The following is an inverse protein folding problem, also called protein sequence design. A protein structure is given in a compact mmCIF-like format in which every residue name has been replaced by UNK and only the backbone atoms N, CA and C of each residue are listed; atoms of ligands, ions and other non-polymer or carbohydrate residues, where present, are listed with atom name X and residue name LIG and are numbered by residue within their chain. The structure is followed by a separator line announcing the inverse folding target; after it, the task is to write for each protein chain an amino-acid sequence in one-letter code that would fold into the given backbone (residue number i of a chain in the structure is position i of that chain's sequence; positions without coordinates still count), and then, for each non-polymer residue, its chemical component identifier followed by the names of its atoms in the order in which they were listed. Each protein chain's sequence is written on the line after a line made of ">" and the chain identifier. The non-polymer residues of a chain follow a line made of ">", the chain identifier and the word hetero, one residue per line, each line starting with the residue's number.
data_IF_478913685270
#
_entry.id   IF_478913685270
#
_cell.length_a   1.000
_cell.length_b   1.000
_cell.length_c   1.000
_cell.angle_alpha   90.00
_cell.angle_beta   90.00
_cell.angle_gamma   90.00
#
_symmetry.space_group_name_H-M   'P 1'
#
loop_
_entity.id
_entity.type
_entity.pdbx_description
1 polymer ?
#
# COMPACT_ATOMS: atom_id res chain seq x y z
N UNK A 1 -23.61 23.36 -18.73
CA UNK A 1 -22.58 24.12 -18.01
C UNK A 1 -21.62 22.64 -17.18
N UNK A 2 -20.93 22.23 -18.30
CA UNK A 2 -20.03 20.63 -17.86
C UNK A 2 -19.17 21.13 -16.85
N UNK A 3 -19.19 20.27 -15.80
CA UNK A 3 -18.17 20.56 -14.50
C UNK A 3 -17.02 19.62 -14.88
N UNK A 4 -16.19 20.57 -14.62
CA UNK A 4 -14.75 20.42 -15.09
C UNK A 4 -13.76 19.33 -13.91
N UNK A 5 -14.67 18.42 -13.46
CA UNK A 5 -13.98 17.31 -12.55
C UNK A 5 -12.90 16.63 -13.00
N UNK A 6 -12.73 15.78 -14.41
CA UNK A 6 -12.50 15.02 -15.10
C UNK A 6 -10.62 15.24 -15.49
N UNK A 7 -10.09 16.26 -14.89
CA UNK A 7 -8.49 16.81 -15.22
C UNK A 7 -7.77 16.58 -14.45
N UNK A 8 -8.09 16.40 -12.74
CA UNK A 8 -7.54 16.46 -11.38
C UNK A 8 -6.89 14.79 -11.64
N UNK A 9 -8.10 14.15 -11.50
CA UNK A 9 -7.38 12.47 -11.20
C UNK A 9 -6.96 11.43 -12.55
N UNK A 10 -6.67 12.24 -13.74
CA UNK A 10 -6.16 12.18 -14.74
C UNK A 10 -4.56 12.11 -15.13
N UNK A 11 -3.90 13.22 -14.18
CA UNK A 11 -2.85 13.69 -13.96
C UNK A 11 -2.13 13.39 -12.80
N UNK A 12 -2.85 12.94 -11.58
CA UNK A 12 -2.59 12.35 -10.28
C UNK A 12 -2.03 10.39 -10.85
N UNK A 13 -3.16 9.42 -11.60
CA UNK A 13 -2.91 8.64 -11.85
C UNK A 13 -1.63 8.18 -13.00
N UNK A 14 -1.68 9.57 -14.12
CA UNK A 14 0.38 9.22 -14.95
C UNK A 14 1.25 9.74 -13.72
N UNK A 15 1.31 10.10 -12.97
CA UNK A 15 2.08 10.56 -11.87
C UNK A 15 2.72 9.58 -11.30
N UNK A 16 1.82 8.29 -10.89
CA UNK A 16 1.72 7.82 -10.14
C UNK A 16 2.42 6.03 -10.82
N UNK A 17 1.94 5.84 -12.01
CA UNK A 17 2.60 5.06 -13.41
C UNK A 17 3.75 5.30 -13.24
N UNK A 18 4.19 6.63 -13.49
CA UNK A 18 5.81 7.05 -13.83
C UNK A 18 6.64 6.66 -12.64
N UNK A 19 6.16 6.83 -11.24
CA UNK A 19 6.72 6.59 -10.26
C UNK A 19 6.52 5.42 -10.08
N UNK A 20 6.18 4.07 -10.50
CA UNK A 20 6.13 2.97 -10.20
C UNK A 20 7.23 2.35 -11.35
N UNK A 21 7.05 3.06 -12.47
CA UNK A 21 7.97 2.51 -13.39
C UNK A 21 9.23 2.72 -13.34
N UNK A 22 9.82 3.89 -12.74
CA UNK A 22 10.85 4.29 -12.41
C UNK A 22 11.18 3.84 -11.25
N UNK A 23 10.50 3.37 -10.22
CA UNK A 23 11.02 2.62 -9.14
C UNK A 23 11.45 1.49 -9.46
N UNK A 24 10.70 0.74 -10.24
CA UNK A 24 10.55 -0.77 -10.76
C UNK A 24 12.15 -0.53 -11.79
N UNK A 25 12.26 0.22 -12.55
CA UNK A 25 13.64 0.44 -13.02
C UNK A 25 14.57 0.48 -12.73
N UNK A 26 14.77 1.35 -11.64
CA UNK A 26 16.14 1.49 -10.16
C UNK A 26 16.05 0.45 -9.54
N UNK A 27 14.98 -0.27 -9.14
CA UNK A 27 15.29 -1.48 -8.56
C UNK A 27 15.76 -2.94 -9.32
N UNK A 28 15.31 -2.93 -10.43
CA UNK A 28 15.63 -3.83 -11.48
C UNK A 28 17.49 -3.87 -11.72
N UNK A 29 17.58 -2.24 -12.09
CA UNK A 29 19.13 -2.04 -12.19
C UNK A 29 19.78 -2.43 -10.93
N UNK A 30 19.80 -2.31 -10.04
CA UNK A 30 20.38 -2.24 -8.84
C UNK A 30 20.38 -4.06 -8.76
N UNK A 31 19.45 -5.29 -8.60
CA UNK A 31 19.16 -6.38 -8.88
C UNK A 31 20.29 -6.75 -9.78
N UNK A 32 20.65 -6.19 -10.65
CA UNK A 32 21.41 -6.96 -12.18
C UNK A 32 22.70 -6.21 -11.59
N UNK A 33 23.07 -5.37 -11.07
CA UNK A 33 24.53 -5.28 -10.78
C UNK A 33 24.72 -5.67 -9.17
N UNK A 34 23.99 -6.05 -8.78
CA UNK A 34 24.04 -6.92 -7.59
C UNK A 34 24.31 -8.09 -7.65
N UNK A 35 23.64 -8.59 -8.48
CA UNK A 35 23.61 -10.15 -9.11
C UNK A 35 24.57 -10.44 -9.68
N UNK A 36 25.16 -9.59 -10.97
CA UNK A 36 27.00 -9.53 -11.00
C UNK A 36 27.89 -9.34 -10.40
N UNK A 37 27.73 -8.74 -9.17
CA UNK A 37 28.97 -8.28 -8.34
C UNK A 37 28.71 -9.86 -7.39
N UNK A 38 27.95 -10.28 -7.01
CA UNK A 38 27.52 -11.60 -6.47
C UNK A 38 28.02 -12.30 -7.23
N UNK A 39 27.73 -12.76 -8.21
CA UNK A 39 28.54 -14.12 -9.01
C UNK A 39 29.76 -13.70 -9.57
N UNK A 40 30.40 -12.30 -9.82
CA UNK A 40 32.10 -12.23 -10.26
C UNK A 40 32.60 -12.39 -8.92
N UNK A 41 32.53 -12.08 -7.59
CA UNK A 41 32.94 -12.41 -6.25
C UNK A 41 32.35 -13.73 -5.81
N UNK A 42 31.99 -14.24 -6.16
CA UNK A 42 31.16 -15.72 -5.58
C UNK A 42 30.50 -15.65 -4.02
N UNK A 43 30.11 -14.21 -4.06
CA UNK A 43 29.45 -14.48 -2.81
C UNK A 43 27.75 -14.74 -2.64
N UNK A 44 27.86 -15.69 -1.78
CA UNK A 44 26.22 -16.02 -1.27
C UNK A 44 25.28 -15.26 -0.96
N UNK A 45 26.22 -13.90 -0.42
CA UNK A 45 25.18 -12.76 0.37
C UNK A 45 24.31 -12.27 -0.30
N UNK A 46 25.76 -11.72 -1.60
CA UNK A 46 25.11 -10.54 -2.18
C UNK A 46 24.21 -11.71 -3.43
N UNK A 47 24.31 -12.55 -3.74
CA UNK A 47 23.07 -13.37 -4.18
C UNK A 47 22.01 -13.69 -3.53
N UNK A 48 21.76 -13.95 -2.64
CA UNK A 48 20.93 -13.89 -1.45
C UNK A 48 20.00 -12.60 -1.72
N UNK A 49 21.02 -11.71 -1.20
CA UNK A 49 20.43 -9.96 -1.43
C UNK A 49 19.76 -9.75 -2.89
N UNK A 50 20.45 -9.90 -3.83
CA UNK A 50 19.77 -9.78 -5.04
C UNK A 50 18.33 -10.44 -5.32
N UNK A 51 18.36 -11.74 -4.64
CA UNK A 51 17.31 -12.34 -4.51
C UNK A 51 15.65 -11.76 -3.95
N UNK A 52 16.66 -11.27 -2.59
CA UNK A 52 15.62 -10.41 -1.68
C UNK A 52 14.72 -9.33 -2.66
N UNK A 53 15.75 -8.68 -2.68
CA UNK A 53 15.21 -7.61 -4.21
C UNK A 53 14.49 -7.92 -4.81
N UNK A 54 15.05 -8.79 -5.61
CA UNK A 54 13.75 -9.18 -6.79
C UNK A 54 12.47 -9.01 -6.44
N UNK A 55 12.38 -9.93 -4.79
CA UNK A 55 10.65 -10.14 -4.67
C UNK A 55 10.36 -8.38 -4.47
N UNK A 56 11.12 -7.69 -4.03
CA UNK A 56 10.38 -6.31 -3.61
C UNK A 56 10.20 -5.79 -5.44
N UNK A 57 10.63 -5.92 -6.18
CA UNK A 57 10.16 -5.77 -7.99
C UNK A 57 8.97 -6.37 -7.90
N UNK A 58 8.63 -7.30 -7.25
CA UNK A 58 7.97 -8.20 -7.85
C UNK A 58 6.82 -7.73 -7.27
N UNK A 59 6.72 -7.08 -6.05
CA UNK A 59 5.47 -6.69 -5.14
C UNK A 59 5.21 -5.15 -5.87
N UNK A 60 6.09 -4.15 -6.54
CA UNK A 60 6.68 -2.91 -6.94
C UNK A 60 5.30 -2.83 -8.68
N UNK A 61 5.84 -4.02 -9.09
CA UNK A 61 4.93 -4.61 -10.49
C UNK A 61 3.61 -5.11 -9.80
N UNK A 62 3.53 -5.68 -8.70
CA UNK A 62 2.10 -6.32 -8.54
C UNK A 62 0.77 -4.95 -8.51
N UNK A 63 1.41 -4.15 -7.87
CA UNK A 63 1.07 -2.88 -7.31
C UNK A 63 0.73 -1.88 -8.38
N UNK A 64 1.42 -1.78 -9.47
CA UNK A 64 1.37 -1.15 -10.79
C UNK A 64 0.08 -2.21 -11.62
N UNK A 65 0.60 -3.69 -11.39
CA UNK A 65 -0.62 -4.71 -12.54
C UNK A 65 -1.88 -3.88 -11.79
N UNK A 66 -2.31 -3.99 -10.57
CA UNK A 66 -3.23 -3.90 -10.05
C UNK A 66 -3.67 -2.39 -10.30
N UNK A 67 -3.34 -1.32 -10.31
CA UNK A 67 -4.02 0.53 -11.14
C UNK A 67 -4.23 -0.07 -12.50
N UNK A 68 -3.73 -0.80 -13.32
CA UNK A 68 -3.70 -1.18 -14.62
C UNK A 68 -4.93 -1.98 -15.13
N UNK A 69 -5.10 -2.87 -14.11
CA UNK A 69 -6.37 -4.33 -13.89
C UNK A 69 -7.85 -2.89 -13.66
N UNK A 70 -7.55 -2.43 -12.16
CA UNK A 70 -8.75 -1.48 -11.81
C UNK A 70 -9.47 -0.60 -12.80
N UNK A 71 -8.72 0.08 -14.23
CA UNK A 71 -9.09 0.52 -15.78
C UNK A 71 -9.85 -0.59 -16.41
N UNK A 72 -9.59 -1.73 -16.43
CA UNK A 72 -10.30 -2.77 -17.41
C UNK A 72 -11.97 -2.62 -16.69
N UNK A 73 -12.63 -2.13 -18.56
CA UNK A 73 -13.78 -2.47 -18.47
C UNK A 73 -15.01 -3.43 -17.68
N UNK A 74 -15.52 -3.16 -16.89
CA UNK A 74 -16.88 -4.08 -16.62
C UNK A 74 -17.08 -5.70 -17.89
N UNK A 75 -17.18 -6.94 -17.56
CA UNK A 75 -17.72 -7.83 -18.27
C UNK A 75 -18.92 -8.39 -17.23
N UNK A 76 -19.70 -9.71 -18.42
CA UNK A 76 -20.73 -10.02 -17.55
C UNK A 76 -20.57 -10.70 -16.66
N UNK A 77 -19.17 -11.18 -16.00
CA UNK A 77 -18.54 -12.59 -14.97
C UNK A 77 -18.36 -11.27 -13.88
N UNK A 78 -17.44 -10.03 -14.27
CA UNK A 78 -16.92 -8.97 -13.41
C UNK A 78 -17.72 -7.85 -13.51
N UNK A 79 -18.95 -7.50 -13.26
CA UNK A 79 -19.70 -6.77 -13.37
C UNK A 79 -19.04 -4.99 -12.68
N UNK A 80 -18.44 -4.92 -11.91
CA UNK A 80 -17.82 -3.77 -11.38
C UNK A 80 -16.41 -3.80 -11.67
N UNK A 81 -15.95 -4.56 -13.36
CA UNK A 81 -14.49 -4.64 -13.41
C UNK A 81 -13.59 -5.71 -12.39
N UNK A 82 -12.38 -5.56 -12.98
CA UNK A 82 -11.14 -6.20 -11.20
C UNK A 82 -10.89 -5.08 -10.76
N UNK A 83 -11.56 -3.71 -10.63
CA UNK A 83 -11.51 -2.86 -9.14
C UNK A 83 -11.20 -3.30 -7.80
N UNK A 84 -11.15 -4.34 -7.25
CA UNK A 84 -11.00 -5.26 -6.39
C UNK A 84 -9.55 -5.91 -6.19
N UNK A 85 -8.61 -5.53 -7.04
CA UNK A 85 -7.72 -6.46 -7.49
C UNK A 85 -6.56 -5.17 -6.76
N UNK A 86 -7.05 -4.30 -6.34
CA UNK A 86 -6.36 -2.92 -5.72
C UNK A 86 -5.98 -3.45 -4.15
N UNK A 87 -7.07 -3.61 -3.91
CA UNK A 87 -7.61 -3.93 -2.24
C UNK A 87 -7.13 -5.56 -2.11
N UNK A 88 -6.97 -6.52 -3.26
CA UNK A 88 -6.40 -7.80 -2.67
C UNK A 88 -4.68 -7.70 -2.77
N UNK A 89 -4.05 -6.83 -3.73
CA UNK A 89 -2.54 -6.55 -4.14
C UNK A 89 -2.28 -5.84 -2.84
N UNK A 90 -2.94 -5.03 -2.18
CA UNK A 90 -2.16 -4.56 -0.85
C UNK A 90 -2.45 -5.02 0.30
N UNK A 91 -3.47 -6.32 0.24
CA UNK A 91 -3.45 -7.17 1.60
C UNK A 91 -2.47 -7.96 0.76
N UNK A 92 -2.27 -8.58 -0.02
CA UNK A 92 -0.93 -9.57 -0.34
C UNK A 92 0.50 -8.55 -0.21
N UNK A 93 0.75 -7.72 -0.48
CA UNK A 93 2.19 -6.78 0.72
C UNK A 93 1.91 -6.52 1.69
N UNK A 94 1.21 -6.27 2.15
CA UNK A 94 1.12 -5.93 3.88
C UNK A 94 1.33 -7.17 4.24
N UNK A 95 0.78 -8.69 3.93
CA UNK A 95 1.42 -10.11 4.25
C UNK A 95 3.12 -10.60 4.03
N UNK A 96 3.56 -10.05 2.82
CA UNK A 96 4.41 -10.34 1.97
C UNK A 96 5.89 -9.62 3.41
N UNK A 97 5.45 -8.15 3.26
CA UNK A 97 5.98 -7.16 4.53
C UNK A 97 6.39 -8.12 5.99
N UNK A 98 5.05 -8.55 6.27
CA UNK A 98 5.17 -9.35 7.74
C UNK A 98 5.68 -10.34 7.62
N UNK A 99 5.74 -11.25 6.67
CA UNK A 99 6.69 -12.78 6.19
C UNK A 99 8.63 -12.02 6.47
N UNK A 100 8.53 -10.97 5.12
CA UNK A 100 9.83 -10.13 5.52
C UNK A 100 10.43 -10.36 6.84
N UNK A 101 9.54 -9.55 7.68
CA UNK A 101 9.97 -8.89 9.36
C UNK A 101 10.19 -9.99 9.75
N UNK A 102 9.43 -10.85 10.00
CA UNK A 102 8.95 -12.72 10.22
C UNK A 102 10.78 -13.11 10.15
N UNK A 103 11.29 -13.34 8.47
CA UNK A 103 12.86 -13.66 8.25
C UNK A 103 13.80 -12.56 9.31
N UNK A 104 14.09 -11.36 8.68
CA UNK A 104 14.62 -10.44 9.89
C UNK A 104 14.66 -11.01 11.57
N UNK A 105 13.66 -10.92 12.19
CA UNK A 105 13.67 -11.49 13.34
C UNK A 105 14.04 -13.03 13.69
N UNK A 106 13.75 -14.18 13.11
CA UNK A 106 14.70 -15.01 13.05
C UNK A 106 15.69 -15.05 12.76
N UNK A 107 16.20 -14.76 11.84
CA UNK A 107 17.76 -14.62 11.65
C UNK A 107 18.54 -13.64 12.36
N UNK A 108 18.14 -12.67 13.23
CA UNK A 108 18.24 -11.71 14.12
C UNK A 108 18.19 -12.75 15.17
N UNK A 109 17.23 -13.84 16.05
CA UNK A 109 17.79 -14.44 16.96
C UNK A 109 18.61 -15.37 16.91
N UNK A 110 18.82 -16.20 15.49
CA UNK A 110 19.95 -16.80 15.23
C UNK A 110 21.17 -15.92 15.73
N UNK A 111 21.38 -14.98 15.11
CA UNK A 111 22.95 -14.02 15.57
C UNK A 111 22.70 -14.07 16.62
N UNK A 112 21.87 -13.65 17.86
CA UNK A 112 22.13 -13.78 19.10
C UNK A 112 23.02 -14.87 19.88
N UNK A 113 22.63 -16.04 19.35
CA UNK A 113 23.01 -17.32 19.90
C UNK A 113 24.21 -17.60 18.97
N UNK A 114 24.56 -17.58 17.74
CA UNK A 114 25.30 -17.74 16.88
C UNK A 114 26.32 -16.64 15.99
N UNK A 115 26.65 -15.74 16.90
CA UNK A 115 27.60 -14.65 16.26
C UNK A 115 28.43 -15.13 15.09
N UNK A 116 28.22 -14.58 13.51
CA UNK A 116 28.98 -14.63 12.74
C UNK A 116 29.96 -13.56 12.43
N UNK A 117 31.14 -13.77 12.31
CA UNK A 117 31.74 -12.49 11.81
C UNK A 117 31.82 -12.53 10.66
N UNK A 118 31.51 -10.93 10.07
CA UNK A 118 31.00 -10.67 8.64
C UNK A 118 32.67 -9.59 8.20
N UNK A 119 32.94 -10.13 7.43
CA UNK A 119 34.02 -9.63 6.52
C UNK A 119 32.83 -8.27 5.83
N UNK A 120 33.19 -6.87 6.40
CA UNK A 120 32.40 -5.87 6.36
C UNK A 120 32.21 -4.86 5.07
N UNK A 121 33.80 -4.90 4.86
CA UNK A 121 34.07 -4.17 3.49
C UNK A 121 33.24 -4.06 2.33
N UNK A 122 32.58 -5.01 1.27
CA UNK A 122 31.94 -5.48 0.13
C UNK A 122 30.48 -4.91 0.43
N UNK A 123 30.36 -5.61 1.50
CA UNK A 123 28.60 -5.83 1.91
C UNK A 123 28.13 -4.57 2.43
N UNK A 124 28.90 -3.89 3.05
CA UNK A 124 28.62 -2.01 3.80
C UNK A 124 28.52 -1.41 2.20
N UNK A 125 29.43 -1.53 0.93
CA UNK A 125 29.11 -0.87 -0.11
C UNK A 125 27.84 -1.16 -0.85
N UNK A 126 27.70 -2.47 -1.28
CA UNK A 126 26.37 -2.94 -1.53
C UNK A 126 25.31 -2.56 -0.72
N UNK A 127 24.87 -2.70 0.35
CA UNK A 127 24.16 -2.45 1.25
C UNK A 127 24.04 -0.44 1.33
N UNK A 128 25.19 0.28 0.77
CA UNK A 128 24.69 2.03 1.08
C UNK A 128 24.44 2.00 -0.24
N UNK A 129 24.34 1.58 -1.50
CA UNK A 129 23.95 2.10 -2.69
C UNK A 129 22.18 1.36 -2.77
N UNK A 130 21.64 0.09 -1.95
CA UNK A 130 20.65 0.01 -1.41
C UNK A 130 20.26 0.75 -0.83
N UNK A 131 20.70 1.52 0.37
CA UNK A 131 19.67 2.62 1.03
C UNK A 131 19.71 3.81 -0.02
N UNK A 132 20.54 4.24 -1.02
CA UNK A 132 20.21 4.84 -1.72
C UNK A 132 18.89 5.11 -2.41
N UNK A 133 18.84 4.11 -3.48
CA UNK A 133 17.69 3.57 -4.20
C UNK A 133 16.61 3.23 -3.33
N UNK A 134 16.78 2.44 -2.73
CA UNK A 134 15.26 1.92 -1.70
C UNK A 134 14.89 3.86 -0.89
N UNK A 135 15.79 4.30 -0.36
CA UNK A 135 15.42 5.56 -0.05
C UNK A 135 14.69 6.67 -1.42
N UNK A 136 15.40 6.62 -2.90
CA UNK A 136 14.97 7.62 -3.85
C UNK A 136 13.68 7.03 -3.95
N UNK A 137 13.69 5.20 -4.28
CA UNK A 137 12.10 4.82 -4.70
C UNK A 137 11.44 5.16 -3.20
N UNK A 138 11.23 5.10 -2.34
CA UNK A 138 10.28 5.28 -1.41
C UNK A 138 9.98 7.05 -1.25
N UNK A 139 10.89 7.83 -1.25
CA UNK A 139 10.82 8.92 -2.17
C UNK A 139 9.74 9.66 -2.97
N UNK A 140 9.70 8.76 -3.87
CA UNK A 140 8.65 8.87 -5.35
C UNK A 140 7.44 8.46 -5.06
N UNK A 141 7.06 7.96 -3.87
CA UNK A 141 5.90 7.45 -3.12
C UNK A 141 5.52 8.29 -2.26
N UNK A 142 6.04 8.87 -1.40
CA UNK A 142 6.12 9.28 -0.46
C UNK A 142 4.50 10.28 -0.40
N UNK A 143 4.48 11.60 -1.47
CA UNK A 143 3.69 12.34 -1.33
C UNK A 143 2.42 11.49 -1.84
N UNK A 144 2.03 10.17 -2.19
CA UNK A 144 0.40 10.23 -2.87
C UNK A 144 0.44 9.01 -1.78
N UNK A 145 1.32 8.07 -0.80
CA UNK A 145 1.17 6.87 -0.09
C UNK A 145 -0.13 7.01 0.98
N UNK A 146 -0.71 8.24 1.36
CA UNK A 146 -2.49 8.26 2.18
C UNK A 146 -3.11 8.70 1.46
N UNK A 147 -3.28 8.34 -0.03
CA UNK A 147 -4.13 8.31 -1.08
C UNK A 147 -4.59 7.28 -1.35
N UNK A 148 -3.80 6.53 -1.38
CA UNK A 148 -3.83 5.02 -2.25
C UNK A 148 -3.34 3.86 -1.16
N UNK A 149 -3.94 2.66 -0.68
CA UNK A 149 -3.44 1.86 0.14
C UNK A 149 -1.92 0.89 -0.75
N UNK A 150 -2.07 0.55 -2.10
CA UNK A 150 -0.99 0.03 -2.99
C UNK A 150 0.13 1.06 -3.36
N UNK A 151 0.12 2.29 -3.01
CA UNK A 151 1.05 3.45 -3.14
C UNK A 151 1.75 3.11 -1.70
N UNK A 152 0.46 3.32 -0.43
CA UNK A 152 1.30 3.22 1.16
C UNK A 152 1.94 2.00 0.89
N UNK A 153 1.67 0.61 0.59
CA UNK A 153 2.57 -0.24 0.48
C UNK A 153 3.62 -0.81 -0.50
N UNK A 154 3.41 -0.02 -1.42
CA UNK A 154 5.01 0.40 -2.00
C UNK A 154 5.98 1.34 -1.48
N UNK A 155 5.47 2.61 -0.48
CA UNK A 155 5.94 3.12 0.27
C UNK A 155 6.89 2.59 1.24
N UNK A 156 6.20 2.12 2.18
CA UNK A 156 6.40 1.36 3.26
C UNK A 156 7.28 -0.20 3.16
N UNK A 157 7.42 -0.52 2.25
CA UNK A 157 8.18 -1.98 1.26
C UNK A 157 9.99 -1.28 1.29
N UNK A 158 9.51 -0.11 0.42
CA UNK A 158 11.14 0.78 0.25
C UNK A 158 11.31 1.20 1.08
N UNK A 159 11.18 1.65 2.28
CA UNK A 159 11.67 2.50 3.71
C UNK A 159 11.63 1.42 4.02
N UNK A 160 11.26 0.68 4.18
CA UNK A 160 11.82 -0.65 4.94
C UNK A 160 12.89 -1.13 4.84
N UNK A 161 13.33 -1.61 3.72
CA UNK A 161 14.36 -1.83 2.98
C UNK A 161 15.57 -0.90 3.00
N UNK A 162 15.19 -0.07 2.62
CA UNK A 162 15.85 1.33 3.03
C UNK A 162 16.76 1.50 4.31
N UNK A 163 15.44 1.09 5.53
CA UNK A 163 15.89 1.24 7.48
C UNK A 163 16.45 -0.21 7.58
N UNK A 164 16.58 -1.40 6.72
CA UNK A 164 17.19 -2.55 7.23
C UNK A 164 18.89 -1.95 6.68
N UNK A 165 18.69 -1.46 5.33
CA UNK A 165 20.09 -1.33 4.82
C UNK A 165 20.91 -0.23 5.38
N UNK A 166 20.25 1.07 6.05
CA UNK A 166 21.08 1.72 7.14
C UNK A 166 21.16 0.75 8.58
N UNK A 167 20.47 0.27 8.62
CA UNK A 167 21.10 -0.79 10.09
C UNK A 167 21.85 -1.06 9.83
N UNK A 168 22.19 -2.14 8.90
CA UNK A 168 23.47 -2.93 8.71
C UNK A 168 24.62 -1.96 8.48
N UNK A 169 24.20 -0.96 7.59
CA UNK A 169 25.67 -0.05 7.92
C UNK A 169 26.30 0.64 8.80
N UNK A 170 25.15 1.11 9.78
CA UNK A 170 25.59 1.31 10.69
C UNK A 170 26.00 0.07 12.52
N UNK A 171 25.45 -0.87 12.19
CA UNK A 171 26.04 -2.20 12.62
C UNK A 171 27.27 -2.61 12.17
N UNK A 172 28.07 -2.71 10.78
CA UNK A 172 29.24 -2.43 10.55
C UNK A 172 29.82 -1.47 10.75
N UNK A 173 29.51 -0.07 11.03
CA UNK A 173 30.64 0.75 11.88
C UNK A 173 30.71 0.34 13.06
N UNK A 174 29.81 0.18 13.87
CA UNK A 174 29.86 0.07 15.31
C UNK A 174 30.66 -1.00 15.83
N UNK A 175 30.53 -2.38 14.77
CA UNK A 175 30.67 -3.53 15.40
C UNK A 175 32.78 -2.92 14.65
N UNK A 176 33.07 -2.34 13.89
CA UNK A 176 34.37 -2.10 13.06
C UNK A 176 34.97 -1.58 14.50
N UNK A 177 34.30 -0.62 15.15
CA UNK A 177 35.30 0.08 15.91
C UNK A 177 35.34 0.14 17.39
N UNK A 178 34.22 -1.01 17.65
CA UNK A 178 34.12 -1.61 19.10
C UNK A 178 34.35 -3.44 19.56
N UNK A 179 34.44 -3.86 18.03
CA UNK A 179 34.15 -5.09 18.19
C UNK A 179 33.09 -6.41 18.61
N UNK A 180 31.87 -5.76 19.11
CA UNK A 180 30.45 -6.00 19.62
C UNK A 180 29.69 -6.55 18.74
N UNK A 181 30.17 -7.63 18.14
CA UNK A 181 29.21 -7.99 16.94
C UNK A 181 27.31 -8.42 17.30
N UNK A 182 26.85 -8.67 18.49
CA UNK A 182 26.03 -8.45 19.61
C UNK A 182 25.05 -7.25 18.74
N UNK A 183 25.69 -5.97 18.15
CA UNK A 183 24.92 -5.10 17.90
C UNK A 183 24.19 -5.25 16.47
N UNK A 184 24.50 -5.91 15.92
CA UNK A 184 23.65 -6.27 14.80
C UNK A 184 22.67 -6.84 14.60
N UNK A 185 22.17 -7.80 15.37
CA UNK A 185 20.72 -8.90 16.03
C UNK A 185 20.06 -7.25 16.64
N UNK A 186 20.56 -6.96 17.70
CA UNK A 186 19.67 -5.70 18.08
C UNK A 186 19.21 -5.14 17.53
N UNK A 187 20.12 -4.39 16.53
CA UNK A 187 19.41 -3.10 15.62
C UNK A 187 18.32 -3.71 14.47
N UNK A 188 18.70 -5.17 14.27
CA UNK A 188 17.57 -5.74 13.38
C UNK A 188 16.38 -5.81 13.97
N UNK A 189 16.04 -6.42 15.51
CA UNK A 189 15.36 -6.65 16.15
C UNK A 189 14.80 -5.29 16.31
N UNK A 190 15.51 -4.14 16.50
CA UNK A 190 14.77 -2.82 16.48
C UNK A 190 14.26 -2.39 15.50
N UNK A 191 14.53 -2.75 14.50
CA UNK A 191 14.11 -2.01 12.65
C UNK A 191 12.72 -3.13 13.08
N UNK A 192 12.87 -4.42 13.05
CA UNK A 192 11.27 -5.62 12.77
C UNK A 192 10.15 -5.24 13.52
N UNK A 193 10.65 -3.96 14.84
CA UNK A 193 9.48 -3.74 15.67
C UNK A 193 8.82 -2.28 15.12
N UNK A 194 9.75 -1.58 14.69
CA UNK A 194 9.82 -0.27 13.71
C UNK A 194 8.39 -0.85 12.41
N UNK A 195 8.94 -1.68 11.83
CA UNK A 195 8.35 -2.32 10.37
C UNK A 195 6.89 -2.82 10.76
N UNK A 196 6.53 -3.72 11.96
CA UNK A 196 5.52 -4.59 12.49
C UNK A 196 4.74 -3.18 12.51
N UNK A 197 4.97 -2.23 13.29
CA UNK A 197 4.45 -1.09 13.94
C UNK A 197 3.71 -0.48 12.47
N UNK A 198 4.38 0.06 11.44
CA UNK A 198 4.16 0.57 10.36
C UNK A 198 3.35 0.17 9.24
N UNK A 199 3.55 -1.40 9.49
CA UNK A 199 2.98 -2.31 8.30
C UNK A 199 1.16 -2.75 8.93
N UNK A 200 1.27 -2.63 10.49
CA UNK A 200 0.00 -3.11 10.57
C UNK A 200 -1.19 -1.91 10.41
N UNK A 201 -1.32 -1.19 10.02
CA UNK A 201 -2.00 0.01 9.57
C UNK A 201 -2.63 -0.23 8.06
N UNK A 202 -1.76 -0.54 7.24
CA UNK A 202 -2.06 -1.40 5.81
C UNK A 202 -2.48 -2.74 6.32
N UNK A 203 -2.34 -3.60 7.13
CA UNK A 203 -2.60 -4.91 7.15
C UNK A 203 -4.17 -4.70 7.63
N UNK A 204 -4.35 -4.01 9.04
CA UNK A 204 -5.58 -3.67 8.88
C UNK A 204 -6.74 -3.38 7.95
N UNK A 205 -5.54 -2.06 7.74
CA UNK A 205 -7.18 -1.44 6.67
C UNK A 205 -7.23 -2.40 5.63
N UNK A 206 -6.12 -2.97 4.55
CA UNK A 206 -6.76 -3.84 3.34
C UNK A 206 -7.46 -4.97 3.54
N UNK A 207 -7.46 -5.34 5.17
CA UNK A 207 -8.75 -6.37 5.76
C UNK A 207 -9.67 -5.76 5.73
N UNK A 208 -9.92 -4.79 6.26
CA UNK A 208 -11.11 -4.26 6.64
C UNK A 208 -11.83 -4.16 5.09
N UNK A 209 -11.06 -3.54 4.38
CA UNK A 209 -11.61 -3.24 3.02
C UNK A 209 -12.11 -4.76 2.01
N UNK A 210 -11.28 -5.92 2.00
CA UNK A 210 -11.44 -6.97 1.28
C UNK A 210 -12.51 -7.60 1.88
N UNK A 211 -13.15 -7.29 3.10
CA UNK A 211 -14.08 -7.80 4.21
C UNK A 211 -15.45 -7.12 3.79
N UNK A 212 -15.71 -6.16 3.13
CA UNK A 212 -16.43 -5.07 2.55
C UNK A 212 -17.02 -4.49 3.92
N UNK A 213 -15.80 -3.73 4.93
CA UNK A 213 -16.04 -2.81 5.67
C UNK A 213 -15.93 -1.62 5.61
N UNK A 214 -16.49 -0.78 6.39
CA UNK A 214 -17.05 0.84 5.52
C UNK A 214 -15.23 1.48 5.41
N UNK A 215 -14.65 1.77 4.52
CA UNK A 215 -13.75 2.56 4.20
C UNK A 215 -13.63 3.56 5.74
N UNK A 216 -12.05 3.88 5.54
CA UNK A 216 -11.23 4.64 6.39
C UNK A 216 -11.69 5.99 5.94
N UNK A 217 -11.97 7.08 7.13
CA UNK A 217 -12.49 8.16 6.82
C UNK A 217 -13.73 8.27 6.35
N UNK A 218 -14.71 7.17 5.93
CA UNK A 218 -16.18 7.37 6.00
C UNK A 218 -16.76 6.94 7.28
N UNK A 219 -17.37 7.62 7.94
CA UNK A 219 -18.49 7.76 9.13
C UNK A 219 -20.21 7.43 8.46
N UNK A 220 -20.29 6.18 8.30
CA UNK A 220 -21.85 5.38 8.27
C UNK A 220 -22.93 6.21 8.85
N UNK A 221 -22.81 6.71 10.21
CA UNK A 221 -23.74 7.44 10.85
C UNK A 221 -23.80 8.96 10.54
N UNK A 222 -23.14 9.86 9.96
CA UNK A 222 -23.09 10.52 9.18
C UNK A 222 -23.73 10.68 7.69
N UNK A 223 -23.24 9.78 6.88
CA UNK A 223 -24.41 9.40 5.87
C UNK A 223 -25.32 8.97 6.09
N UNK A 224 -25.69 8.72 7.18
CA UNK A 224 -27.52 8.08 7.04
C UNK A 224 -28.18 9.47 7.62
N UNK A 225 -27.40 10.37 8.69
CA UNK A 225 -27.37 11.51 9.00
C UNK A 225 -27.62 12.84 7.97
N UNK A 226 -26.79 12.83 7.02
CA UNK A 226 -26.49 13.47 5.82
C UNK A 226 -27.87 13.15 4.77
N UNK A 227 -28.23 11.97 4.27
CA UNK A 227 -28.99 11.21 4.03
C UNK A 227 -31.20 12.03 4.79
N UNK A 228 -30.92 11.55 5.79
CA UNK A 228 -32.05 12.09 6.82
C UNK A 228 -32.26 13.68 6.56
N UNK A 229 -31.39 14.18 6.36
CA UNK A 229 -31.26 15.74 6.45
C UNK A 229 -31.85 16.74 5.20
N UNK A 230 -32.16 15.83 3.97
CA UNK A 230 -32.65 16.15 2.83
C UNK A 230 -34.12 16.33 2.95
N UNK A 231 -34.67 17.21 2.42
CA UNK A 231 -36.09 17.31 2.26
C UNK A 231 -37.07 16.53 1.75
N UNK A 232 -38.27 15.84 2.14
CA UNK A 232 -38.46 14.84 2.14
C UNK A 232 -38.57 13.30 2.47
N UNK A 233 -37.75 13.29 3.03
CA UNK A 233 -37.04 12.29 3.53
C UNK A 233 -37.52 12.02 4.78
N UNK A 234 -38.67 10.67 5.20
CA UNK A 234 -38.82 10.48 6.37
C UNK A 234 -37.71 9.60 7.64
N UNK A 235 -37.45 8.42 7.00
CA UNK A 235 -36.18 7.49 7.05
C UNK A 235 -35.19 7.15 6.46
N UNK A 236 -34.10 6.62 7.00
CA UNK A 236 -33.04 6.08 5.89
C UNK A 236 -32.30 4.53 6.98
N UNK A 237 -32.56 3.47 6.19
CA UNK A 237 -31.78 2.09 7.10
C UNK A 237 -31.81 1.28 5.90
N UNK A 238 -30.93 0.03 6.66
CA UNK A 238 -30.08 -0.95 5.44
C UNK A 238 -29.13 -0.20 4.49
N UNK A 239 -28.38 0.88 5.39
CA UNK A 239 -27.29 1.53 4.66
C UNK A 239 -25.91 0.81 5.04
N UNK A 240 -25.50 0.21 3.75
CA UNK A 240 -24.24 -0.37 3.16
C UNK A 240 -23.32 0.47 2.74
N UNK A 241 -22.23 0.12 3.22
CA UNK A 241 -20.77 0.96 2.61
C UNK A 241 -19.70 0.06 2.36
N UNK A 242 -19.02 -0.43 1.14
CA UNK A 242 -18.13 -0.88 1.14
C UNK A 242 -17.07 -0.27 0.24
N UNK A 243 -15.80 -0.69 -0.23
CA UNK A 243 -14.89 -0.45 -0.96
C UNK A 243 -14.76 -1.39 -2.25
N UNK A 244 -15.07 -0.49 -3.44
CA UNK A 244 -15.04 -0.98 -4.66
C UNK A 244 -13.85 -1.45 -5.38
N UNK A 245 -12.90 -0.60 -5.12
CA UNK A 245 -11.59 -0.21 -5.09
C UNK A 245 -10.99 0.44 -3.53
N UNK A 246 -9.06 0.64 -3.53
CA UNK A 246 -8.96 1.13 -2.77
C UNK A 246 -9.03 2.78 -2.65
N UNK A 247 -9.70 3.09 -3.65
CA UNK A 247 -10.10 4.92 -3.86
C UNK A 247 -11.72 4.68 -4.10
N UNK A 248 -12.18 3.84 -4.86
CA UNK A 248 -13.63 4.15 -4.78
C UNK A 248 -14.67 3.04 -3.78
N UNK A 249 -15.55 4.15 -3.68
CA UNK A 249 -16.95 3.44 -2.80
C UNK A 249 -17.93 3.64 -3.31
N UNK A 250 -18.43 2.53 -2.86
CA UNK A 250 -20.47 2.11 -3.04
C UNK A 250 -20.80 2.31 -1.67
N UNK A 251 -22.41 2.13 -2.05
CA UNK A 251 -23.19 2.40 -0.82
C UNK A 251 -24.84 1.80 -1.67
N UNK A 252 -25.04 1.32 -0.58
CA UNK A 252 -26.83 0.85 -0.84
C UNK A 252 -27.60 1.46 0.36
N UNK A 253 -28.73 1.95 0.23
CA UNK A 253 -29.44 2.71 1.31
C UNK A 253 -31.13 2.41 0.93
N UNK A 254 -32.01 2.32 2.03
CA UNK A 254 -33.37 2.23 1.77
C UNK A 254 -34.20 3.29 1.92
N UNK A 255 -34.67 4.49 1.41
CA UNK A 255 -34.81 5.65 2.09
C UNK A 255 -36.14 6.00 1.68
N UNK A 256 -37.18 6.48 3.00
CA UNK A 256 -38.02 6.20 2.89
C UNK A 256 -38.38 7.62 2.62
N UNK A 257 -39.61 8.27 2.29
CA UNK A 257 -40.03 9.59 1.57
C UNK A 257 -41.80 9.46 1.43
N UNK A 258 -41.76 10.83 2.41
CA UNK A 258 -43.46 10.81 2.45
C UNK A 258 -44.42 11.00 1.11
N UNK A 259 -43.75 11.32 -0.06
CA UNK A 259 -44.36 11.47 -1.30
C UNK A 259 -43.60 10.85 -2.59
N UNK A 260 -44.20 9.91 -3.24
CA UNK A 260 -43.83 9.11 -4.14
C UNK A 260 -43.89 9.62 -5.46
N UNK A 261 -44.08 10.60 -5.56
CA UNK A 261 -44.35 11.28 -6.64
C UNK A 261 -43.40 12.90 -6.53
N UNK A 262 -42.38 12.60 -6.02
CA UNK A 262 -41.51 13.73 -5.39
C UNK A 262 -39.96 12.92 -5.35
N UNK A 263 -40.08 11.66 -5.83
CA UNK A 263 -39.26 10.98 -5.82
C UNK A 263 -37.58 11.20 -6.23
N UNK A 264 -37.74 11.97 -8.03
CA UNK A 264 -36.56 12.40 -8.38
C UNK A 264 -36.27 13.47 -8.10
N UNK A 265 -36.60 14.70 -7.15
CA UNK A 265 -36.72 15.94 -6.56
C UNK A 265 -35.98 15.25 -4.89
N UNK A 266 -36.21 14.45 -4.53
CA UNK A 266 -35.33 14.04 -3.42
C UNK A 266 -33.95 12.91 -3.49
N UNK A 267 -34.33 12.62 -4.72
CA UNK A 267 -33.46 11.42 -5.33
C UNK A 267 -31.86 12.70 -5.48
N UNK A 268 -31.84 13.00 -6.28
CA UNK A 268 -31.32 13.76 -7.03
C UNK A 268 -29.95 14.85 -5.83
N UNK A 269 -30.85 15.55 -5.02
CA UNK A 269 -30.05 16.15 -4.30
C UNK A 269 -29.17 14.94 -3.03
N UNK A 270 -29.59 13.94 -2.65
CA UNK A 270 -29.03 12.95 -1.90
C UNK A 270 -27.75 12.54 -2.36
N UNK A 271 -27.90 12.19 -3.91
CA UNK A 271 -27.02 11.72 -4.51
C UNK A 271 -25.49 12.61 -4.72
N UNK A 272 -26.26 13.62 -4.86
CA UNK A 272 -24.84 14.92 -4.93
C UNK A 272 -24.40 14.83 -3.51
N UNK A 273 -25.09 15.15 -2.24
CA UNK A 273 -24.50 14.61 -0.84
C UNK A 273 -23.85 13.77 -1.19
N UNK A 274 -23.96 13.06 -1.69
CA UNK A 274 -23.08 11.55 -1.47
C UNK A 274 -21.67 10.98 -2.22
N UNK A 275 -21.80 12.14 -3.57
CA UNK A 275 -20.72 11.96 -4.03
C UNK A 275 -19.91 13.04 -3.64
N UNK A 276 -20.27 14.17 -2.82
CA UNK A 276 -18.79 15.30 -2.07
C UNK A 276 -19.15 14.11 -1.04
N UNK A 277 -19.88 13.27 0.30
CA UNK A 277 -19.22 12.68 1.36
C UNK A 277 -18.29 11.38 0.56
N UNK A 278 -17.53 11.45 -0.63
CA UNK A 278 -17.11 10.17 -1.51
C UNK A 278 -17.38 8.97 -1.57
N UNK A 279 -18.55 8.84 -1.51
CA UNK A 279 -19.05 7.60 -1.99
C UNK A 279 -19.73 8.12 -3.62
N UNK A 280 -19.29 7.18 -4.59
CA UNK A 280 -19.38 7.17 -6.15
C UNK A 280 -20.26 6.10 -6.71
N UNK A 281 -20.43 5.50 -6.19
CA UNK A 281 -21.86 4.50 -6.43
C UNK A 281 -22.40 4.08 -5.35
N UNK A 282 -23.50 5.07 -5.84
CA UNK A 282 -24.81 4.87 -4.79
C UNK A 282 -25.95 4.57 -5.45
N UNK A 283 -26.81 3.15 -4.85
CA UNK A 283 -28.05 2.65 -5.05
C UNK A 283 -28.66 2.92 -4.06
N UNK A 284 -30.23 3.67 -4.10
CA UNK A 284 -30.77 4.19 -3.54
C UNK A 284 -32.54 3.31 -4.08
N UNK A 285 -32.91 2.53 -2.86
CA UNK A 285 -34.17 2.26 -3.30
C UNK A 285 -34.80 3.07 -2.15
N UNK A 286 -35.77 3.63 -2.87
CA UNK A 286 -37.29 4.70 -2.33
C UNK A 286 -38.67 3.79 -2.07
N UNK A 287 -38.79 4.25 -0.75
CA UNK A 287 -40.32 3.15 -0.42
C UNK A 287 -40.96 4.49 0.19
#
# INVERSE_FOLDING_TARGET
>A
MEPHHHHEHNHQLISLNKAFIIGITLNIAFVIVEFGVGFYYNSLGLLSDAGHNLGDVASLVLAMLAFRLQKVHPNSRYTYGYKKSTILVSLLNAVILLVAVGIIIAESIDKLFHPVSVDGSAIAWTAGVGVVINALTAWLFMKDKDKDLNVKGAYLHMAADALVSVGVVASGIIITYTGWSIIDPIIGLGIAVVIIVSTWGLLHDSLRLSLDGVPVGIDAQKIQQLIMEQPGVENCHHLHIWALSTTETALTAHVVIDNITQLEEVKHPIKETLVQAGSHHATLQVE
#
